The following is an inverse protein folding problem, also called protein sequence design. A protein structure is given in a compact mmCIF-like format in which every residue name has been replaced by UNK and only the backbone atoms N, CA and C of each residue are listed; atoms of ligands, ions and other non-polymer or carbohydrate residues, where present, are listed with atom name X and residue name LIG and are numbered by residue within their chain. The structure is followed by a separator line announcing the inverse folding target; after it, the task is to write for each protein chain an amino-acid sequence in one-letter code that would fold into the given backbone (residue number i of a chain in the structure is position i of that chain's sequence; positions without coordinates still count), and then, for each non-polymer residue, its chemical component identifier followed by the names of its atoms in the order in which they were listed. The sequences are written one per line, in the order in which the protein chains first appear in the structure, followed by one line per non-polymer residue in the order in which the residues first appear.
data_IF_937349947076
#
_entry.id   IF_937349947076
#
_cell.length_a   1.000
_cell.length_b   1.000
_cell.length_c   1.000
_cell.angle_alpha   90.00
_cell.angle_beta   90.00
_cell.angle_gamma   90.00
#
_symmetry.space_group_name_H-M   'P 1'
#
loop_
_entity.id
_entity.type
_entity.pdbx_description
1 polymer ?
#
# COMPACT_ATOMS: atom_id res chain seq x y z
N UNK A 1 19.53 -28.18 1.10
CA UNK A 1 19.30 -29.00 0.18
C UNK A 1 19.09 -27.69 -1.54
N UNK A 2 18.96 -28.04 -2.34
CA UNK A 2 19.18 -27.05 -3.27
C UNK A 2 17.49 -26.86 -3.51
N UNK A 3 16.73 -25.75 -3.77
CA UNK A 3 15.59 -25.19 -4.17
C UNK A 3 15.43 -24.45 -5.29
N UNK A 4 14.77 -25.01 -6.07
CA UNK A 4 14.34 -24.52 -7.57
C UNK A 4 13.23 -23.86 -7.51
N UNK A 5 13.09 -22.58 -8.40
CA UNK A 5 11.76 -22.08 -8.78
C UNK A 5 11.44 -21.95 -9.99
N UNK A 6 10.29 -22.07 -10.42
CA UNK A 6 9.84 -21.68 -11.77
C UNK A 6 8.77 -20.13 -11.98
N UNK A 7 8.63 -19.87 -13.06
CA UNK A 7 7.66 -18.76 -13.38
C UNK A 7 7.40 -18.67 -14.38
N UNK A 8 6.29 -17.76 -14.62
CA UNK A 8 5.28 -17.30 -16.18
C UNK A 8 6.10 -15.94 -16.50
N UNK A 9 5.52 -15.58 -17.24
CA UNK A 9 6.32 -14.44 -18.20
C UNK A 9 6.07 -13.18 -17.52
N UNK A 10 5.15 -13.40 -16.37
CA UNK A 10 4.91 -12.19 -15.73
C UNK A 10 5.37 -12.15 -14.74
N UNK A 11 6.29 -12.82 -14.22
CA UNK A 11 6.83 -13.28 -13.16
C UNK A 11 6.78 -13.53 -11.76
N UNK A 12 5.47 -14.40 -11.68
CA UNK A 12 5.10 -15.23 -11.03
C UNK A 12 5.23 -16.45 -10.73
N UNK A 13 6.04 -16.83 -9.04
CA UNK A 13 6.34 -17.93 -9.38
C UNK A 13 5.39 -19.20 -9.61
N UNK A 14 5.51 -20.23 -10.45
CA UNK A 14 4.30 -20.78 -10.46
C UNK A 14 4.93 -22.52 -10.34
N UNK A 15 5.85 -22.69 -9.41
CA UNK A 15 6.53 -24.18 -9.04
C UNK A 15 7.47 -23.92 -8.14
N UNK A 16 7.77 -24.49 -7.07
CA UNK A 16 8.78 -24.71 -6.28
C UNK A 16 8.88 -26.28 -5.98
N UNK A 17 10.44 -26.92 -6.27
CA UNK A 17 10.74 -27.83 -5.89
C UNK A 17 12.06 -28.19 -5.04
N UNK A 18 12.10 -28.42 -4.14
CA UNK A 18 13.16 -29.54 -3.11
C UNK A 18 14.32 -30.51 -3.44
N UNK A 19 15.21 -30.31 -3.58
CA UNK A 19 16.04 -31.68 -3.96
C UNK A 19 15.52 -32.21 -5.33
N UNK A 20 14.43 -31.66 -6.33
CA UNK A 20 13.92 -32.65 -7.22
C UNK A 20 12.65 -33.16 -6.81
N UNK A 21 12.45 -33.03 -5.42
CA UNK A 21 11.04 -33.19 -5.75
C UNK A 21 10.07 -32.27 -5.37
N UNK A 22 8.52 -32.08 -5.84
CA UNK A 22 7.65 -31.12 -6.28
C UNK A 22 7.29 -30.82 -4.96
N UNK A 23 7.17 -29.56 -4.63
CA UNK A 23 7.07 -28.81 -3.00
C UNK A 23 5.23 -28.19 -3.70
N UNK A 24 5.64 -27.55 -4.69
CA UNK A 24 4.30 -26.54 -4.88
C UNK A 24 4.32 -26.18 -5.92
N UNK A 25 3.24 -25.51 -6.55
CA UNK A 25 2.65 -24.99 -7.79
C UNK A 25 1.21 -24.01 -7.95
N UNK A 26 1.59 -23.34 -8.47
CA UNK A 26 0.27 -22.26 -8.41
C UNK A 26 0.07 -21.77 -9.79
N UNK A 27 -0.85 -21.19 -9.65
CA UNK A 27 -2.22 -20.63 -11.32
C UNK A 27 -1.95 -18.83 -10.74
N UNK A 28 -1.82 -18.42 -11.43
CA UNK A 28 -2.40 -17.04 -11.38
C UNK A 28 -3.22 -16.60 -12.60
N UNK A 29 -4.44 -15.71 -12.15
CA UNK A 29 -5.53 -15.52 -13.16
C UNK A 29 -5.02 -14.18 -13.73
N UNK A 30 -5.94 -14.03 -14.75
CA UNK A 30 -5.94 -12.26 -15.90
C UNK A 30 -5.59 -11.16 -15.04
N UNK A 31 -6.17 -11.25 -13.67
CA UNK A 31 -5.80 -10.11 -12.76
C UNK A 31 -4.67 -10.34 -12.30
N UNK A 32 -3.59 -10.93 -13.04
CA UNK A 32 -2.44 -11.45 -11.53
C UNK A 32 -2.17 -11.69 -10.26
N UNK A 33 -3.35 -12.32 -9.50
CA UNK A 33 -3.88 -12.88 -8.62
C UNK A 33 -3.76 -14.56 -8.76
N UNK A 34 -3.42 -15.06 -7.36
CA UNK A 34 -3.28 -16.24 -7.57
C UNK A 34 -4.69 -16.69 -7.26
N UNK A 35 -4.87 -17.80 -8.02
CA UNK A 35 -6.04 -18.29 -8.25
C UNK A 35 -6.25 -20.00 -7.94
N UNK A 36 -5.30 -20.35 -7.98
CA UNK A 36 -4.61 -22.01 -7.29
C UNK A 36 -3.42 -22.73 -7.07
N UNK A 37 -2.85 -22.87 -5.55
CA UNK A 37 -2.44 -23.17 -5.00
C UNK A 37 -2.85 -24.55 -4.82
N UNK A 38 -1.36 -25.77 -5.17
CA UNK A 38 -1.47 -27.12 -4.87
C UNK A 38 -0.12 -27.53 -3.77
N UNK A 39 0.04 -28.57 -3.18
CA UNK A 39 1.07 -29.04 -2.29
C UNK A 39 1.75 -30.48 -3.34
N UNK A 40 2.76 -30.59 -2.76
CA UNK A 40 3.41 -32.19 -3.28
C UNK A 40 2.66 -33.51 -2.76
N UNK A 41 1.69 -33.21 -1.78
CA UNK A 41 1.36 -34.77 -1.66
C UNK A 41 -0.31 -34.48 -2.48
N UNK A 42 -0.74 -33.59 -3.44
CA UNK A 42 -1.15 -33.08 -4.40
C UNK A 42 -2.72 -32.28 -3.79
N UNK A 43 -3.03 -32.34 -2.30
CA UNK A 43 -3.73 -30.92 -1.90
C UNK A 43 -3.92 -29.98 -2.62
N UNK A 44 -5.32 -29.67 -3.17
CA UNK A 44 -5.61 -28.10 -4.10
C UNK A 44 -5.99 -27.59 -3.20
N UNK A 45 -5.98 -25.81 -3.37
CA UNK A 45 -6.76 -24.58 -2.67
C UNK A 45 -6.81 -23.89 -4.00
N UNK A 46 -8.13 -23.18 -4.47
CA UNK A 46 -9.03 -22.49 -5.11
C UNK A 46 -9.25 -21.34 -4.51
N UNK A 47 -8.97 -20.33 -5.16
CA UNK A 47 -9.05 -18.93 -4.36
C UNK A 47 -10.21 -17.99 -5.28
N UNK A 48 -10.88 -17.11 -4.42
CA UNK A 48 -11.94 -16.57 -4.78
C UNK A 48 -11.79 -14.88 -4.92
N UNK A 49 -11.87 -14.12 -5.66
CA UNK A 49 -11.69 -12.65 -5.80
C UNK A 49 -12.85 -11.97 -5.58
N UNK A 50 -13.08 -10.67 -5.08
CA UNK A 50 -14.27 -9.74 -5.95
C UNK A 50 -13.51 -9.11 -7.18
N UNK A 51 -14.37 -8.04 -7.50
CA UNK A 51 -14.10 -7.13 -8.60
C UNK A 51 -13.10 -6.11 -8.33
N UNK A 52 -12.82 -5.95 -6.97
CA UNK A 52 -11.86 -4.93 -6.74
C UNK A 52 -10.33 -5.69 -6.04
N UNK A 53 -10.25 -6.92 -6.68
CA UNK A 53 -9.32 -7.90 -6.29
C UNK A 53 -9.23 -8.34 -4.82
N UNK A 54 -10.13 -7.98 -4.22
CA UNK A 54 -9.62 -8.58 -2.66
C UNK A 54 -10.46 -10.09 -2.61
N UNK A 55 -9.35 -10.53 -1.94
CA UNK A 55 -9.67 -12.16 -1.47
C UNK A 55 -11.09 -12.70 -0.74
N UNK A 56 -12.24 -13.02 -1.50
CA UNK A 56 -13.41 -13.56 -0.54
C UNK A 56 -13.66 -14.80 -0.65
N UNK A 57 -13.21 -15.58 -0.66
CA UNK A 57 -13.07 -17.10 0.11
C UNK A 57 -12.15 -17.83 -0.75
N UNK A 58 -12.12 -19.74 -0.39
CA UNK A 58 -10.83 -20.27 -0.57
C UNK A 58 -11.99 -21.91 -0.50
N UNK A 59 -11.84 -22.66 -1.73
CA UNK A 59 -12.37 -23.74 -1.60
C UNK A 59 -10.94 -24.80 -1.69
N UNK A 60 -10.66 -25.53 -0.95
CA UNK A 60 -10.09 -26.80 -0.54
C UNK A 60 -10.96 -28.14 -0.46
N UNK A 61 -10.21 -29.00 -1.24
CA UNK A 61 -10.67 -30.27 -1.34
C UNK A 61 -12.28 -30.55 -1.14
N UNK A 62 -12.72 -29.74 -1.76
CA UNK A 62 -14.22 -29.20 -2.35
C UNK A 62 -14.87 -29.05 -0.40
N UNK A 63 -14.14 -28.38 0.61
CA UNK A 63 -14.85 -27.59 1.20
C UNK A 63 -14.41 -26.44 1.24
N UNK A 64 -15.69 -25.46 1.05
CA UNK A 64 -15.97 -23.58 0.80
C UNK A 64 -15.79 -22.97 2.28
N UNK A 65 -14.99 -21.82 2.27
CA UNK A 65 -14.34 -21.16 3.40
C UNK A 65 -14.84 -19.56 2.96
N UNK A 66 -16.24 -19.22 3.00
CA UNK A 66 -16.57 -17.65 2.63
C UNK A 66 -15.86 -16.89 3.75
N UNK A 67 -15.34 -15.41 3.10
CA UNK A 67 -14.27 -14.13 3.70
C UNK A 67 -15.41 -13.21 3.49
N UNK A 68 -16.43 -12.63 4.89
CA UNK A 68 -16.88 -11.42 5.03
C UNK A 68 -15.26 -10.26 5.45
N UNK A 69 -16.03 -9.21 4.55
CA UNK A 69 -14.63 -8.18 4.55
C UNK A 69 -14.79 -6.67 4.61
N UNK A 70 -14.04 -6.12 5.17
CA UNK A 70 -14.54 -4.71 5.96
C UNK A 70 -13.72 -4.02 3.68
N UNK A 71 -14.89 -3.84 3.13
CA UNK A 71 -14.46 -3.20 1.84
C UNK A 71 -13.69 -1.56 2.25
N UNK A 72 -14.08 -0.75 3.51
CA UNK A 72 -12.90 0.50 3.86
C UNK A 72 -11.96 0.25 4.32
N UNK A 73 -11.62 -1.12 4.45
CA UNK A 73 -9.95 -1.71 4.30
C UNK A 73 -9.06 -2.44 3.87
N UNK A 74 -7.88 -2.04 3.25
CA UNK A 74 -7.19 -2.57 2.41
C UNK A 74 -6.56 -3.81 2.86
N UNK A 75 -6.45 -4.14 4.33
CA UNK A 75 -5.85 -4.84 4.92
C UNK A 75 -6.61 -4.90 5.92
N UNK A 76 -6.19 -5.66 7.21
CA UNK A 76 -6.83 -6.13 8.47
C UNK A 76 -8.21 -5.89 8.40
N UNK A 77 -8.81 -6.61 6.77
CA UNK A 77 -9.83 -6.40 6.67
C UNK A 77 -10.97 -7.63 6.42
N UNK A 78 -10.23 -8.79 7.14
CA UNK A 78 -11.00 -10.00 7.42
C UNK A 78 -11.86 -9.95 8.82
N UNK A 79 -12.79 -10.04 8.50
CA UNK A 79 -14.20 -9.49 9.45
C UNK A 79 -14.83 -11.33 9.68
N UNK A 80 -15.17 -12.36 8.78
CA UNK A 80 -15.65 -13.49 9.09
C UNK A 80 -15.12 -14.34 8.22
N UNK A 81 -15.06 -15.20 8.50
CA UNK A 81 -14.49 -17.01 8.14
C UNK A 81 -15.97 -17.86 8.40
N UNK A 82 -16.37 -18.22 7.30
CA UNK A 82 -17.51 -18.92 7.25
C UNK A 82 -17.10 -20.73 6.40
N UNK A 83 -17.39 -21.71 7.69
CA UNK A 83 -17.64 -22.96 6.80
C UNK A 83 -18.13 -23.63 7.21
N UNK A 84 -18.57 -25.09 7.09
CA UNK A 84 -19.55 -26.04 6.82
C UNK A 84 -19.35 -26.30 8.74
N UNK A 85 -20.16 -25.72 9.51
CA UNK A 85 -20.45 -25.97 10.82
C UNK A 85 -19.47 -25.09 11.72
N UNK A 86 -18.39 -24.28 11.40
CA UNK A 86 -17.70 -23.51 11.80
C UNK A 86 -17.85 -21.90 11.00
N UNK A 87 -18.45 -21.10 12.32
CA UNK A 87 -18.04 -19.48 12.18
C UNK A 87 -16.94 -19.10 13.11
N UNK A 88 -15.68 -17.96 12.22
CA UNK A 88 -15.18 -17.09 12.98
C UNK A 88 -15.72 -15.74 12.80
N UNK A 89 -15.49 -15.12 13.45
CA UNK A 89 -16.13 -13.73 13.97
C UNK A 89 -14.44 -13.10 14.31
N UNK A 90 -13.98 -11.86 13.58
CA UNK A 90 -12.96 -11.09 13.75
C UNK A 90 -12.95 -9.65 14.32
N UNK A 91 -12.01 -9.21 15.33
CA UNK A 91 -12.78 -8.28 15.62
C UNK A 91 -10.73 -7.35 15.49
N UNK A 92 -11.22 -6.74 15.47
CA UNK A 92 -9.58 -5.69 14.89
C UNK A 92 -9.44 -3.97 15.37
N UNK A 93 -8.38 -3.51 16.15
CA UNK A 93 -8.70 -1.67 16.64
C UNK A 93 -7.34 -1.08 15.07
N UNK A 94 -5.86 -1.98 15.76
CA UNK A 94 -4.75 -1.20 14.48
C UNK A 94 -4.78 -2.71 14.38
N UNK A 95 -4.90 -3.78 14.49
CA UNK A 95 -4.65 -5.25 14.09
C UNK A 95 -5.51 -6.15 14.82
N UNK A 96 -5.39 -7.46 14.65
CA UNK A 96 -6.43 -8.29 15.19
C UNK A 96 -6.03 -8.51 16.57
N UNK A 97 -7.45 -8.26 17.17
CA UNK A 97 -7.52 -8.21 18.74
C UNK A 97 -8.05 -9.51 19.72
N UNK A 98 -9.15 -9.73 18.37
CA UNK A 98 -10.09 -11.15 18.77
C UNK A 98 -10.37 -11.59 17.90
N UNK A 99 -11.14 -13.23 18.65
CA UNK A 99 -11.59 -13.93 17.11
C UNK A 99 -12.49 -14.58 18.12
N UNK A 100 -14.32 -14.23 17.36
CA UNK A 100 -15.13 -15.06 18.04
C UNK A 100 -15.34 -16.45 17.64
N UNK A 101 -15.50 -17.24 18.20
CA UNK A 101 -15.55 -18.92 17.59
C UNK A 101 -17.14 -19.62 17.90
N UNK A 102 -17.39 -19.59 16.67
CA UNK A 102 -19.23 -20.34 16.89
C UNK A 102 -18.60 -22.16 15.80
N UNK A 103 -18.53 -23.18 16.99
CA UNK A 103 -18.10 -24.39 16.27
C UNK A 103 -19.54 -25.08 16.96
N UNK A 104 -20.06 -26.23 15.81
CA UNK A 104 -20.60 -27.16 16.38
C UNK A 104 -19.62 -28.73 16.54
N UNK A 105 -19.39 -28.41 17.86
CA UNK A 105 -19.17 -29.62 18.83
C UNK A 105 -17.87 -30.51 18.05
N UNK A 106 -16.70 -30.11 17.55
CA UNK A 106 -15.38 -30.71 17.58
C UNK A 106 -14.26 -31.09 18.43
N UNK A 107 -13.62 -31.65 18.48
CA UNK A 107 -12.00 -31.77 19.09
C UNK A 107 -11.10 -31.18 18.02
N UNK A 108 -10.32 -29.81 18.25
CA UNK A 108 -9.18 -30.11 16.79
C UNK A 108 -7.92 -30.47 17.59
N UNK A 109 -7.25 -30.16 17.09
CA UNK A 109 -5.37 -31.12 17.06
C UNK A 109 -4.74 -31.79 18.42
N UNK A 110 -5.80 -32.08 19.20
CA UNK A 110 -5.59 -32.18 20.78
C UNK A 110 -5.80 -31.03 21.70
N UNK A 111 -6.61 -30.34 21.04
CA UNK A 111 -6.98 -29.17 21.82
C UNK A 111 -8.48 -29.48 22.07
N UNK A 112 -9.01 -28.92 23.26
CA UNK A 112 -10.78 -28.56 23.37
C UNK A 112 -10.84 -27.04 23.02
N UNK A 113 -11.61 -26.43 22.12
CA UNK A 113 -11.81 -25.27 21.52
C UNK A 113 -13.10 -24.34 22.29
N UNK A 114 -12.95 -23.85 22.62
CA UNK A 114 -13.99 -23.02 23.81
C UNK A 114 -14.96 -22.21 22.80
N UNK A 115 -16.36 -21.78 22.48
CA UNK A 115 -17.08 -21.34 21.86
C UNK A 115 -16.74 -19.83 22.62
N UNK A 116 -17.06 -18.75 21.34
CA UNK A 116 -16.71 -17.69 22.47
C UNK A 116 -15.71 -16.97 21.89
N UNK A 117 -15.39 -15.63 22.76
CA UNK A 117 -13.96 -15.10 22.61
C UNK A 117 -12.99 -15.59 22.99
N UNK A 118 -12.13 -15.40 21.96
CA UNK A 118 -10.35 -15.90 22.29
C UNK A 118 -9.56 -14.02 21.82
N UNK A 119 -8.62 -14.02 22.26
CA UNK A 119 -7.85 -13.07 22.79
C UNK A 119 -6.09 -13.31 22.12
N UNK A 120 -5.98 -12.10 20.90
CA UNK A 120 -4.87 -12.38 20.40
C UNK A 120 -3.53 -11.50 21.19
N UNK A 121 -2.39 -12.23 21.53
CA UNK A 121 -1.10 -11.78 21.91
C UNK A 121 -0.25 -11.58 20.96
N UNK A 122 0.49 -10.11 20.69
CA UNK A 122 1.08 -10.38 19.44
C UNK A 122 2.35 -9.88 19.44
N UNK A 123 3.38 -9.87 18.76
CA UNK A 123 4.55 -9.15 18.75
C UNK A 123 4.69 -8.02 18.48
N UNK A 124 5.78 -7.60 18.66
CA UNK A 124 5.65 -5.09 17.70
C UNK A 124 5.11 -5.32 16.37
N UNK A 125 5.31 -6.67 15.60
CA UNK A 125 5.51 -6.74 13.87
C UNK A 125 3.69 -6.97 13.68
N UNK A 126 3.15 -7.58 14.95
CA UNK A 126 1.98 -8.02 14.53
C UNK A 126 1.83 -9.35 14.60
N UNK A 127 2.68 -10.27 15.14
CA UNK A 127 3.01 -11.55 14.43
C UNK A 127 2.14 -12.36 15.71
N UNK A 128 0.98 -13.26 15.74
CA UNK A 128 0.31 -13.71 16.79
C UNK A 128 1.26 -14.69 17.25
N UNK A 129 1.84 -14.53 18.91
CA UNK A 129 2.76 -14.91 19.77
C UNK A 129 1.55 -16.48 20.49
N UNK A 130 0.80 -15.80 20.57
CA UNK A 130 -0.24 -16.57 21.81
C UNK A 130 -2.01 -16.50 21.24
N UNK A 131 -2.45 -17.62 21.65
CA UNK A 131 -3.95 -16.79 21.18
C UNK A 131 -4.80 -17.82 22.52
N UNK A 132 -5.56 -17.34 23.28
CA UNK A 132 -6.80 -17.80 24.46
C UNK A 132 -7.44 -18.40 23.59
N UNK A 133 -8.26 -19.35 24.89
CA UNK A 133 -9.71 -19.87 23.97
C UNK A 133 -9.48 -21.77 24.03
N UNK A 134 -8.13 -21.76 24.33
CA UNK A 134 -8.21 -23.12 23.98
C UNK A 134 -8.25 -24.10 25.35
N UNK A 135 -8.18 -25.37 25.41
CA UNK A 135 -8.16 -26.05 26.95
C UNK A 135 -6.91 -27.38 26.28
N UNK A 136 -6.03 -28.05 27.20
CA UNK A 136 -5.43 -28.95 26.71
C UNK A 136 -5.65 -29.70 27.45
N UNK A 137 -5.71 -31.19 27.10
CA UNK A 137 -6.10 -32.44 27.91
C UNK A 137 -4.56 -32.52 28.52
N UNK A 138 -4.78 -32.82 30.22
CA UNK A 138 -3.30 -33.04 31.11
C UNK A 138 -2.60 -34.62 29.97
N UNK A 139 -2.84 -35.51 29.05
CA UNK A 139 -1.66 -35.99 27.81
C UNK A 139 -1.44 -35.39 27.02
N UNK A 140 -1.99 -34.35 26.41
CA UNK A 140 -1.07 -33.52 25.37
C UNK A 140 0.22 -33.34 25.19
N UNK A 141 0.55 -32.73 25.80
CA UNK A 141 1.83 -31.75 26.47
C UNK A 141 1.70 -30.44 25.49
N UNK A 142 0.57 -30.20 25.13
CA UNK A 142 0.03 -28.85 24.29
C UNK A 142 -0.13 -27.83 25.66
N UNK A 143 -0.10 -26.34 25.40
CA UNK A 143 -0.68 -25.15 26.32
C UNK A 143 -2.02 -25.32 25.97
N UNK A 144 -2.90 -24.47 26.71
CA UNK A 144 -3.99 -24.08 26.71
C UNK A 144 -4.24 -22.48 26.16
N UNK A 145 -3.29 -22.40 25.31
CA UNK A 145 -2.86 -21.49 24.33
C UNK A 145 -2.72 -22.30 22.78
N UNK A 146 -2.90 -21.55 22.19
CA UNK A 146 -2.23 -21.30 20.66
C UNK A 146 -1.09 -20.68 21.14
N UNK A 147 0.20 -21.77 20.34
CA UNK A 147 1.29 -20.61 20.51
C UNK A 147 2.16 -20.75 19.36
N UNK A 148 2.69 -19.93 18.67
CA UNK A 148 3.61 -20.11 17.48
C UNK A 148 4.88 -19.44 18.08
N UNK A 149 5.76 -19.55 16.49
CA UNK A 149 7.45 -19.18 16.63
C UNK A 149 7.50 -18.32 15.68
N UNK A 150 8.33 -17.97 15.17
CA UNK A 150 8.58 -17.39 13.75
C UNK A 150 9.93 -16.46 14.12
N UNK A 151 10.79 -16.98 13.01
CA UNK A 151 12.16 -16.17 12.81
C UNK A 151 12.03 -14.92 12.58
N UNK A 152 13.26 -14.21 11.77
CA UNK A 152 13.27 -12.94 11.34
C UNK A 152 11.89 -12.63 10.39
N UNK A 153 11.88 -14.02 9.38
CA UNK A 153 11.03 -13.67 7.87
C UNK A 153 9.95 -14.61 7.86
N UNK A 154 9.61 -14.97 9.01
CA UNK A 154 8.33 -15.37 9.33
C UNK A 154 8.39 -17.50 10.07
N UNK A 155 9.34 -17.66 8.95
CA UNK A 155 9.52 -19.51 8.76
C UNK A 155 8.88 -20.25 10.34
N UNK A 156 8.09 -20.79 10.10
CA UNK A 156 7.12 -21.65 11.36
C UNK A 156 8.82 -22.40 12.21
N UNK A 157 9.06 -21.97 13.39
CA UNK A 157 9.70 -22.44 14.15
C UNK A 157 9.47 -23.92 14.66
N UNK A 158 7.94 -23.72 14.51
CA UNK A 158 7.23 -25.45 14.96
C UNK A 158 8.03 -26.18 14.18
N UNK A 159 7.82 -26.22 12.84
CA UNK A 159 8.07 -26.60 11.67
C UNK A 159 9.41 -27.38 11.44
N UNK A 160 10.74 -26.01 11.86
CA UNK A 160 12.24 -26.57 11.78
C UNK A 160 12.08 -27.72 13.07
N UNK A 161 11.61 -27.28 14.32
CA UNK A 161 11.88 -27.97 15.33
C UNK A 161 11.67 -29.42 14.55
N UNK A 162 10.23 -29.96 13.97
CA UNK A 162 9.80 -31.03 13.99
C UNK A 162 10.72 -31.50 12.74
N UNK A 163 11.40 -31.14 11.59
CA UNK A 163 12.58 -31.41 10.74
C UNK A 163 13.62 -31.97 11.35
N UNK A 164 13.64 -30.98 12.79
CA UNK A 164 15.16 -31.28 13.52
C UNK A 164 14.67 -32.51 14.57
N UNK A 165 13.83 -32.92 14.74
CA UNK A 165 13.62 -34.47 15.80
C UNK A 165 13.61 -33.78 17.34
N UNK A 166 13.61 -32.52 16.83
CA UNK A 166 13.25 -31.86 18.22
C UNK A 166 11.69 -31.66 18.88
N UNK A 167 11.05 -32.00 20.16
CA UNK A 167 9.71 -31.97 20.28
C UNK A 167 9.54 -30.18 20.26
N UNK A 168 8.40 -30.73 19.38
CA UNK A 168 7.72 -28.68 19.27
C UNK A 168 6.74 -28.43 20.14
N UNK A 169 7.02 -27.18 20.63
CA UNK A 169 6.03 -26.94 21.83
C UNK A 169 4.24 -25.86 21.37
N UNK A 170 5.06 -25.78 19.71
CA UNK A 170 4.37 -24.33 19.33
C UNK A 170 3.03 -25.56 18.21
N UNK A 171 1.95 -24.32 17.67
CA UNK A 171 0.72 -24.95 17.20
C UNK A 171 1.56 -24.52 15.74
N UNK A 172 1.01 -25.23 14.54
CA UNK A 172 1.35 -25.40 13.14
C UNK A 172 0.28 -23.64 12.89
N UNK A 173 1.17 -22.93 11.83
CA UNK A 173 0.16 -21.80 11.55
C UNK A 173 -0.92 -21.77 10.49
N UNK A 174 -1.53 -21.41 10.39
CA UNK A 174 -2.77 -21.30 10.26
C UNK A 174 -3.69 -22.51 10.69
N UNK A 175 -3.49 -23.42 11.35
CA UNK A 175 -4.17 -23.96 12.50
C UNK A 175 -5.11 -23.77 13.29
N UNK A 176 -6.63 -23.89 13.32
CA UNK A 176 -7.81 -23.37 13.82
C UNK A 176 -8.17 -21.68 14.18
N UNK A 177 -6.71 -20.71 13.64
CA UNK A 177 -7.02 -19.32 12.95
C UNK A 177 -6.05 -18.72 12.07
N UNK A 178 -6.82 -17.94 11.09
CA UNK A 178 -5.81 -17.75 10.26
C UNK A 178 -4.59 -17.02 10.44
N UNK A 179 -4.50 -16.38 10.81
CA UNK A 179 -3.13 -15.18 10.98
C UNK A 179 -1.92 -15.28 11.79
N UNK A 180 -0.88 -14.90 10.63
CA UNK A 180 0.44 -15.56 11.34
C UNK A 180 1.52 -14.30 11.05
N UNK A 181 2.43 -14.48 10.52
CA UNK A 181 3.69 -13.62 10.65
C UNK A 181 2.90 -12.34 10.43
N UNK A 182 3.64 -11.12 10.78
CA UNK A 182 2.87 -9.57 10.71
C UNK A 182 1.98 -9.56 10.93
N UNK A 183 0.12 -10.33 11.20
CA UNK A 183 -0.95 -10.18 10.94
C UNK A 183 -1.49 -10.64 9.40
N UNK A 184 -0.26 -11.47 8.32
CA UNK A 184 -1.07 -12.06 6.95
C UNK A 184 -1.67 -13.48 7.39
N UNK A 185 -2.57 -13.67 6.65
CA UNK A 185 -3.41 -14.63 6.45
C UNK A 185 -2.29 -16.10 6.28
N UNK A 186 -2.16 -16.90 6.66
CA UNK A 186 -1.29 -18.63 6.27
C UNK A 186 -1.88 -18.79 5.47
N UNK A 187 -1.76 -19.55 4.22
CA UNK A 187 -2.22 -20.68 3.90
C UNK A 187 -1.65 -21.78 3.51
N UNK A 188 -1.99 -22.61 4.04
CA UNK A 188 -1.58 -24.34 4.21
C UNK A 188 -1.23 -25.10 3.30
N UNK A 189 -1.91 -24.67 2.38
CA UNK A 189 -2.28 -25.72 0.75
C UNK A 189 -1.11 -24.92 -0.18
N UNK A 190 -0.97 -23.39 0.08
CA UNK A 190 0.44 -22.61 -0.88
C UNK A 190 1.50 -22.69 -0.12
N UNK A 191 1.64 -23.02 1.31
CA UNK A 191 2.61 -22.61 1.88
C UNK A 191 3.37 -21.11 1.77
N UNK A 192 2.30 -20.48 1.84
CA UNK A 192 2.73 -18.71 1.99
C UNK A 192 1.49 -18.27 3.07
N UNK A 193 2.39 -16.88 2.91
CA UNK A 193 1.25 -15.98 3.36
C UNK A 193 0.73 -15.30 2.56
N UNK A 194 -0.47 -14.75 2.71
CA UNK A 194 -1.03 -13.76 1.65
C UNK A 194 -1.33 -12.76 2.63
N UNK A 195 -0.41 -11.29 1.55
CA UNK A 195 -0.42 -10.09 2.00
C UNK A 195 -1.59 -9.29 0.96
N UNK A 196 -2.20 -9.84 0.76
CA UNK A 196 -3.36 -8.77 -0.12
C UNK A 196 -2.67 -8.91 -1.59
N UNK A 197 -1.97 -8.02 -1.85
CA UNK A 197 -1.59 -7.37 -3.32
C UNK A 197 -1.08 -9.31 -3.45
N UNK A 198 -0.25 -9.97 -2.75
CA UNK A 198 1.18 -11.09 -3.24
C UNK A 198 0.75 -11.94 -2.23
N UNK A 199 1.84 -13.06 -2.63
CA UNK A 199 1.94 -14.06 -1.81
C UNK A 199 3.45 -13.72 -0.96
N UNK A 200 3.62 -13.79 -0.20
CA UNK A 200 4.64 -14.20 0.81
C UNK A 200 5.22 -15.15 1.49
N UNK A 201 6.49 -15.69 0.68
CA UNK A 201 7.30 -16.55 1.29
C UNK A 201 8.27 -16.37 2.23
N UNK A 202 8.18 -17.27 3.04
CA UNK A 202 8.78 -17.13 4.65
C UNK A 202 10.44 -18.03 4.07
N UNK A 203 10.09 -18.94 3.25
CA UNK A 203 11.41 -20.12 3.43
C UNK A 203 13.04 -19.43 2.52
N UNK A 204 12.53 -18.05 2.01
CA UNK A 204 13.08 -17.29 1.03
C UNK A 204 12.89 -15.48 1.67
N UNK A 205 12.32 -15.14 2.33
CA UNK A 205 11.90 -14.16 2.63
C UNK A 205 11.72 -13.23 2.01
N UNK A 206 10.83 -13.48 0.53
CA UNK A 206 10.33 -12.88 -0.72
C UNK A 206 9.00 -13.04 -0.63
N UNK A 207 8.66 -12.17 -2.19
CA UNK A 207 7.11 -12.13 -2.66
C UNK A 207 7.45 -13.13 -3.62
N UNK A 208 6.42 -14.46 -3.79
CA UNK A 208 5.87 -14.88 -4.90
C UNK A 208 5.72 -14.52 -6.28
N UNK A 209 5.43 -13.69 -6.37
CA UNK A 209 5.12 -12.60 -7.56
C UNK A 209 6.24 -11.23 -7.72
N UNK A 210 6.58 -10.83 -8.77
CA UNK A 210 7.25 -9.17 -9.09
C UNK A 210 5.91 -8.15 -8.64
N UNK A 211 6.42 -7.59 -8.19
CA UNK A 211 5.92 -6.07 -8.10
C UNK A 211 5.58 -5.55 -9.05
N UNK A 212 4.27 -5.48 -9.19
CA UNK A 212 3.69 -4.55 -10.29
C UNK A 212 4.45 -3.32 -10.85
N UNK A 213 5.10 -2.80 -9.67
CA UNK A 213 5.94 -1.32 -10.38
C UNK A 213 7.12 -2.06 -10.14
N UNK A 214 7.83 -1.30 -10.96
CA UNK A 214 9.39 -1.62 -11.66
C UNK A 214 10.42 -0.99 -10.60
N UNK A 215 11.27 -1.82 -10.58
CA UNK A 215 12.31 -1.17 -9.76
C UNK A 215 13.31 -0.14 -10.22
N UNK A 216 13.58 0.61 -9.38
CA UNK A 216 15.06 1.60 -10.44
C UNK A 216 16.41 1.32 -10.32
N UNK A 217 16.63 1.47 -11.66
CA UNK A 217 18.09 1.05 -11.35
C UNK A 217 19.11 2.13 -10.98
N UNK A 218 18.45 3.42 -10.76
CA UNK A 218 18.91 4.29 -9.68
C UNK A 218 19.72 3.67 -8.02
N UNK A 219 18.31 2.76 -8.14
CA UNK A 219 18.43 2.13 -6.37
C UNK A 219 18.59 0.54 -6.74
N UNK A 220 19.43 -0.08 -7.07
CA UNK A 220 20.06 -1.42 -7.55
C UNK A 220 19.07 -2.84 -6.69
N UNK A 221 18.85 -2.42 -5.36
CA UNK A 221 17.98 -3.11 -4.62
C UNK A 221 16.62 -2.79 -4.85
N UNK A 222 15.87 -2.39 -5.23
CA UNK A 222 14.32 -2.41 -5.88
C UNK A 222 14.44 -3.20 -7.11
N UNK A 223 15.57 -3.16 -7.75
CA UNK A 223 15.52 -3.81 -9.29
C UNK A 223 14.99 -5.26 -8.91
N UNK A 224 15.62 -5.79 -8.04
CA UNK A 224 14.72 -7.00 -7.24
C UNK A 224 13.31 -6.86 -6.76
N UNK A 225 12.04 -7.18 -7.68
CA UNK A 225 10.93 -7.14 -7.93
C UNK A 225 10.23 -8.12 -6.53
N UNK A 226 10.94 -8.81 -6.10
CA UNK A 226 10.43 -9.78 -4.85
C UNK A 226 10.82 -10.06 -3.61
N UNK A 227 11.62 -8.34 -3.58
CA UNK A 227 12.12 -8.29 -1.90
C UNK A 227 11.09 -7.79 -1.41
N UNK A 228 11.06 -8.82 0.03
CA UNK A 228 10.36 -7.88 1.27
C UNK A 228 10.91 -7.02 2.10
N UNK A 229 10.52 -6.45 2.37
CA UNK A 229 10.88 -4.95 3.48
C UNK A 229 12.79 -4.71 3.60
N UNK A 230 13.15 -5.04 1.90
CA UNK A 230 14.62 -4.79 1.77
C UNK A 230 15.46 -5.48 2.45
N UNK A 231 14.75 -6.90 2.97
CA UNK A 231 15.53 -7.68 3.89
C UNK A 231 16.03 -7.59 5.34
N UNK A 232 15.63 -6.34 5.67
CA UNK A 232 15.44 -5.75 6.95
C UNK A 232 13.71 -6.47 7.36
N UNK A 233 13.32 -7.28 7.55
CA UNK A 233 11.98 -7.53 8.25
C UNK A 233 12.06 -7.89 9.91
N UNK A 234 12.73 -7.05 10.60
CA UNK A 234 12.88 -6.61 12.17
C UNK A 234 12.27 -5.24 12.30
N UNK A 235 12.65 -4.30 11.03
CA UNK A 235 12.10 -2.92 11.91
C UNK A 235 10.99 -2.47 10.21
N UNK A 236 10.60 -3.51 9.38
CA UNK A 236 9.55 -3.08 8.34
C UNK A 236 8.75 -3.98 8.26
N UNK A 237 7.35 -3.71 8.41
CA UNK A 237 6.01 -4.62 7.92
C UNK A 237 5.54 -4.31 6.46
N UNK A 238 5.35 -4.94 5.57
CA UNK A 238 4.39 -4.64 4.28
C UNK A 238 3.06 -4.91 4.84
N UNK A 239 1.96 -3.89 5.13
CA UNK A 239 0.76 -4.68 5.25
C UNK A 239 -0.12 -5.31 4.21
N UNK A 240 -0.08 -4.58 3.32
CA UNK A 240 -1.22 -4.75 2.04
C UNK A 240 -0.10 -5.01 0.76
N UNK A 241 1.06 -4.84 0.74
CA UNK A 241 1.99 -5.40 -0.43
C UNK A 241 2.23 -3.58 -1.12
N UNK A 242 1.91 -2.52 -0.51
CA UNK A 242 1.59 -1.34 -1.08
C UNK A 242 1.93 -0.21 0.27
N UNK A 243 2.31 1.30 -0.44
CA UNK A 243 2.72 2.23 0.65
C UNK A 243 2.75 3.68 -0.35
N UNK A 244 1.39 4.69 0.78
CA UNK A 244 1.19 6.15 -0.27
C UNK A 244 1.10 6.92 1.27
N UNK A 245 1.51 8.21 0.92
CA UNK A 245 1.69 9.72 1.36
C UNK A 245 1.34 10.64 0.87
N UNK A 246 -0.01 11.64 2.32
CA UNK A 246 -0.23 12.74 1.72
C UNK A 246 0.29 14.09 2.30
N UNK A 247 0.43 14.64 1.75
CA UNK A 247 1.38 15.79 2.52
C UNK A 247 0.32 17.24 1.82
N UNK A 248 -0.66 18.18 2.90
CA UNK A 248 -1.63 19.14 2.78
C UNK A 248 -0.91 20.18 3.82
N UNK A 249 -0.81 21.57 3.34
CA UNK A 249 -1.41 22.90 3.71
C UNK A 249 -2.81 23.00 4.30
N UNK A 250 -3.03 23.08 5.92
CA UNK A 250 -4.07 22.84 5.93
C UNK A 250 -4.95 24.33 5.86
N UNK A 251 -4.42 25.75 5.90
CA UNK A 251 -4.54 26.89 6.03
C UNK A 251 -4.77 27.55 4.56
N UNK A 252 -3.95 26.78 3.44
CA UNK A 252 -3.25 26.77 2.03
C UNK A 252 -4.71 27.40 1.61
N UNK A 253 -6.11 26.99 1.89
CA UNK A 253 -7.43 27.47 1.36
C UNK A 253 -8.59 27.71 1.95
N UNK A 254 -8.44 27.70 3.62
CA UNK A 254 -9.34 27.59 4.64
C UNK A 254 -11.15 27.77 4.34
N UNK A 255 -11.87 26.52 5.00
CA UNK A 255 -13.22 26.12 4.72
C UNK A 255 -13.62 24.82 5.23
N UNK A 256 -14.68 24.09 5.34
CA UNK A 256 -14.75 22.64 6.13
C UNK A 256 -14.86 21.76 4.57
N UNK A 257 -14.44 22.69 3.60
CA UNK A 257 -14.15 21.88 2.26
C UNK A 257 -12.68 21.35 1.44
N UNK A 258 -11.63 21.89 2.70
CA UNK A 258 -10.69 21.30 2.16
C UNK A 258 -9.73 20.51 2.59
N UNK A 259 -10.65 20.36 3.89
CA UNK A 259 -10.77 18.89 4.63
C UNK A 259 -11.50 17.71 3.52
N UNK A 260 -12.41 17.84 3.25
CA UNK A 260 -13.18 16.82 2.24
C UNK A 260 -12.65 17.37 0.87
N UNK A 261 -11.46 18.50 0.68
CA UNK A 261 -10.32 17.60 -1.15
C UNK A 261 -9.64 16.96 -0.59
N UNK A 262 -9.09 16.87 0.31
CA UNK A 262 -7.91 15.91 0.99
C UNK A 262 -8.65 15.02 1.35
N UNK A 263 -9.67 14.95 1.84
CA UNK A 263 -10.43 13.26 2.43
C UNK A 263 -11.10 12.71 1.06
N UNK A 264 -11.59 13.81 -0.04
CA UNK A 264 -11.52 12.84 -1.04
C UNK A 264 -10.99 12.55 -2.17
N UNK A 265 -9.45 13.06 -1.86
CA UNK A 265 -8.56 12.40 -2.80
C UNK A 265 -8.17 11.39 -1.89
N UNK A 266 -7.96 11.60 -0.94
CA UNK A 266 -7.36 10.38 -0.24
C UNK A 266 -8.53 9.05 -0.16
N UNK A 267 -9.28 9.21 -0.72
CA UNK A 267 -10.50 7.99 -0.45
C UNK A 267 -9.95 7.33 -1.91
N UNK A 268 -10.40 8.18 -2.80
CA UNK A 268 -9.66 7.93 -4.29
C UNK A 268 -8.48 7.37 -4.37
N UNK A 269 -7.43 7.84 -3.78
CA UNK A 269 -6.17 6.78 -3.96
C UNK A 269 -5.97 5.64 -2.89
N UNK A 270 -6.81 5.83 -2.11
CA UNK A 270 -7.23 4.31 -0.82
C UNK A 270 -7.75 3.82 -2.02
N UNK A 271 -8.83 3.90 -3.17
CA UNK A 271 -9.36 3.19 -3.67
C UNK A 271 -8.47 2.42 -5.12
N UNK A 272 -7.61 3.51 -5.64
CA UNK A 272 -6.55 3.06 -6.40
C UNK A 272 -5.31 2.63 -6.16
N UNK A 273 -4.66 2.70 -4.95
CA UNK A 273 -3.81 1.90 -4.49
C UNK A 273 -3.95 0.71 -3.82
N UNK A 274 -5.58 0.77 -3.16
CA UNK A 274 -5.54 -0.55 -2.29
C UNK A 274 -4.94 -0.53 -0.54
N UNK A 275 -4.25 0.87 -0.24
CA UNK A 275 -3.63 1.01 0.58
C UNK A 275 -4.31 2.36 1.66
N UNK A 276 -4.01 2.57 2.81
CA UNK A 276 -4.40 3.16 3.28
C UNK A 276 -3.67 4.27 3.28
N UNK A 277 -3.95 5.87 3.14
CA UNK A 277 -2.84 7.06 3.02
C UNK A 277 -3.05 7.59 4.11
N UNK A 278 -1.48 7.93 3.88
CA UNK A 278 -0.70 8.45 5.47
C UNK A 278 -0.85 10.05 5.17
N UNK A 279 -1.78 10.75 5.81
CA UNK A 279 -1.53 11.92 5.60
C UNK A 279 -0.83 12.88 6.86
N UNK A 280 0.05 14.10 6.18
CA UNK A 280 0.59 14.86 6.83
C UNK A 280 0.49 16.38 6.68
N UNK A 281 -0.10 16.68 8.01
CA UNK A 281 -0.40 18.38 7.58
C UNK A 281 0.67 18.97 8.21
N UNK A 282 0.94 20.50 7.12
CA UNK A 282 2.00 21.12 6.93
C UNK A 282 1.95 22.09 7.93
N UNK A 283 1.52 22.68 9.17
CA UNK A 283 1.75 24.00 9.77
C UNK A 283 2.90 24.59 9.98
N UNK A 284 4.17 23.76 9.62
CA UNK A 284 5.16 24.85 9.65
C UNK A 284 6.45 23.95 8.33
N UNK A 285 7.43 24.89 8.39
CA UNK A 285 8.85 24.34 7.11
C UNK A 285 9.49 22.58 7.56
N UNK A 286 8.93 22.54 9.39
CA UNK A 286 9.62 20.94 9.78
C UNK A 286 8.95 20.36 9.53
N UNK A 287 7.97 20.82 9.58
CA UNK A 287 6.86 19.46 8.96
C UNK A 287 6.45 19.03 8.12
N UNK A 288 7.02 19.53 6.97
CA UNK A 288 7.45 18.82 5.89
C UNK A 288 8.23 18.09 5.69
N UNK A 289 9.91 18.51 6.51
CA UNK A 289 10.78 17.85 6.97
C UNK A 289 10.84 16.38 7.75
N UNK A 290 10.28 16.61 8.61
CA UNK A 290 9.97 15.47 9.46
C UNK A 290 9.03 14.63 9.16
N UNK A 291 7.91 14.97 8.74
CA UNK A 291 7.14 14.35 7.87
C UNK A 291 7.48 13.06 6.33
N UNK A 292 8.18 14.36 5.48
CA UNK A 292 9.60 13.51 4.50
C UNK A 292 10.56 12.39 5.36
N UNK A 293 11.03 12.44 5.90
CA UNK A 293 11.75 12.36 7.03
C UNK A 293 11.49 10.73 7.75
N UNK A 294 10.01 11.25 8.12
CA UNK A 294 9.19 9.85 8.45
C UNK A 294 8.72 8.74 8.13
N UNK A 295 8.66 9.16 6.39
CA UNK A 295 8.03 8.05 5.60
C UNK A 295 9.56 6.85 5.72
N UNK A 296 8.65 5.77 5.98
CA UNK A 296 9.30 4.66 5.95
C UNK A 296 10.29 4.58 4.78
N UNK A 297 11.44 3.81 5.08
CA UNK A 297 12.41 3.40 3.53
C UNK A 297 12.22 2.23 3.39
N UNK A 298 11.16 2.45 2.25
CA UNK A 298 10.20 1.63 1.80
C UNK A 298 10.05 1.88 -0.35
N UNK A 299 9.50 0.72 -0.74
CA UNK A 299 9.58 1.50 -2.13
C UNK A 299 7.53 2.05 -1.57
N UNK A 300 7.92 3.76 -1.79
CA UNK A 300 6.27 3.93 -1.49
C UNK A 300 5.86 4.53 -3.16
N UNK A 301 4.29 3.96 -3.49
CA UNK A 301 3.81 4.21 -4.62
C UNK A 301 3.28 5.27 -4.90
N UNK A 302 3.07 6.25 -4.00
CA UNK A 302 2.73 7.53 -4.45
C UNK A 302 2.93 8.37 -3.05
N UNK A 303 3.48 9.60 -3.07
CA UNK A 303 3.55 11.21 -2.46
C UNK A 303 2.56 12.08 -2.99
N UNK A 304 1.81 12.89 -2.57
CA UNK A 304 0.75 14.13 -3.06
C UNK A 304 1.45 15.52 -1.93
N UNK A 305 1.32 16.40 -3.10
CA UNK A 305 1.88 17.08 -2.19
C UNK A 305 1.05 18.34 -2.55
N UNK A 306 0.21 19.13 -1.32
CA UNK A 306 -1.11 19.76 -1.82
C UNK A 306 -0.42 20.98 -1.01
N UNK A 307 -0.35 22.18 -1.79
CA UNK A 307 0.39 23.37 -1.08
C UNK A 307 0.49 24.62 -2.20
N UNK A 308 0.19 25.99 -1.69
CA UNK A 308 0.57 26.88 -2.19
C UNK A 308 2.14 26.61 -2.85
N UNK A 309 2.52 27.19 -4.04
CA UNK A 309 3.56 26.82 -4.64
C UNK A 309 3.72 27.71 -5.46
N UNK A 310 5.26 27.90 -5.95
CA UNK A 310 6.33 28.56 -7.20
C UNK A 310 7.19 27.79 -7.52
N UNK A 311 7.89 28.13 -8.82
CA UNK A 311 9.15 27.23 -9.36
C UNK A 311 9.94 27.06 -8.42
N UNK A 312 10.37 27.53 -6.91
CA UNK A 312 11.67 28.01 -6.26
C UNK A 312 10.92 27.18 -4.68
N UNK A 313 9.75 27.51 -4.53
CA UNK A 313 8.82 26.94 -3.23
C UNK A 313 7.96 26.30 -2.98
N UNK A 314 7.57 25.20 -2.04
CA UNK A 314 6.76 25.16 -1.45
C UNK A 314 6.33 26.36 -0.21
N UNK A 315 5.25 26.23 -0.19
CA UNK A 315 4.26 27.21 0.69
C UNK A 315 3.63 27.01 1.65
N UNK A 316 3.98 27.02 3.00
CA UNK A 316 3.64 26.29 4.32
C UNK A 316 3.17 27.03 4.89
N UNK A 317 2.38 26.50 6.05
CA UNK A 317 1.70 27.79 6.68
C UNK A 317 1.07 29.42 6.20
N UNK A 318 0.17 28.76 5.62
CA UNK A 318 -0.69 29.87 4.53
C UNK A 318 -1.44 30.65 5.29
N UNK A 319 -1.38 31.73 5.70
CA UNK A 319 -2.31 32.92 6.89
C UNK A 319 -2.71 33.73 5.74
N UNK A 320 -3.95 34.01 5.84
CA UNK A 320 -5.11 34.98 5.11
C UNK A 320 -4.54 36.41 6.06
N UNK A 321 -3.99 37.26 5.45
CA UNK A 321 -3.80 38.58 5.63
C UNK A 321 -4.94 39.41 5.25
N UNK A 322 -5.18 41.07 4.96
CA UNK A 322 -5.43 41.74 4.10
C UNK A 322 -4.43 42.56 3.85
N UNK A 323 -4.23 42.90 2.39
CA UNK A 323 -3.55 44.09 1.97
C UNK A 323 -4.20 45.65 2.49
N UNK A 324 -3.24 46.45 2.09
CA UNK A 324 -3.82 48.01 2.53
C UNK A 324 -5.20 48.28 1.68
N UNK A 325 -5.86 47.72 0.34
CA UNK A 325 -6.69 48.01 -0.03
C UNK A 325 -7.95 46.98 0.76
N UNK A 326 -7.72 45.93 1.45
CA UNK A 326 -8.80 45.29 2.08
C UNK A 326 -8.73 44.46 1.08
N UNK A 327 -8.15 43.40 0.18
CA UNK A 327 -8.48 42.41 -0.78
C UNK A 327 -7.63 41.28 0.35
N UNK A 328 -7.96 40.04 0.35
CA UNK A 328 -7.52 39.02 0.95
C UNK A 328 -6.31 38.60 0.32
N UNK A 329 -5.19 38.44 0.74
CA UNK A 329 -3.81 38.33 0.10
C UNK A 329 -3.69 37.34 1.19
N UNK A 330 -3.04 35.38 0.45
CA UNK A 330 -2.30 34.80 1.21
C UNK A 330 -0.95 35.00 1.66
N UNK A 331 -0.92 34.74 2.84
CA UNK A 331 0.91 34.98 2.64
C UNK A 331 1.69 33.78 3.98
N UNK A 332 2.71 32.98 3.65
CA UNK A 332 2.93 31.62 3.82
C UNK A 332 3.97 32.75 5.24
N UNK A 333 3.92 32.04 6.03
CA UNK A 333 4.76 32.36 7.30
C UNK A 333 5.89 31.43 7.13
N UNK A 334 5.98 30.16 6.36
CA UNK A 334 6.82 29.31 6.11
C UNK A 334 7.03 28.86 4.59
N UNK A 335 8.10 28.39 4.39
CA UNK A 335 8.63 28.04 2.89
C UNK A 335 9.81 26.74 3.12
N UNK A 336 9.23 25.53 2.19
CA UNK A 336 10.11 25.35 2.29
C UNK A 336 10.53 25.02 0.21
N UNK A 337 12.29 25.44 0.29
CA UNK A 337 13.08 26.34 -0.56
C UNK A 337 13.28 24.83 -1.54
N UNK A 338 13.25 24.94 -2.84
CA UNK A 338 13.88 24.25 -3.53
C UNK A 338 15.31 23.53 -3.12
N UNK A 339 15.73 24.65 -2.99
CA UNK A 339 17.33 24.18 -2.39
C UNK A 339 17.42 23.22 -0.89
N UNK A 340 16.61 23.12 -0.51
CA UNK A 340 16.15 22.44 0.82
C UNK A 340 16.20 20.84 0.48
N UNK A 341 15.84 20.81 -0.51
CA UNK A 341 15.29 18.77 -1.46
C UNK A 341 16.62 18.17 -1.41
N UNK A 342 17.93 19.11 -1.09
CA UNK A 342 18.86 18.23 -1.38
C UNK A 342 19.35 17.59 0.52
N UNK A 343 18.42 18.67 1.21
CA UNK A 343 18.89 18.21 2.89
C UNK A 343 17.47 17.11 3.47
N UNK A 344 17.08 16.87 2.29
CA UNK A 344 15.76 15.92 3.07
C UNK A 344 16.52 14.05 2.53
N UNK A 345 16.04 13.40 3.94
CA UNK A 345 16.40 11.96 3.47
C UNK A 345 16.20 11.36 2.32
N UNK A 346 17.02 10.73 1.39
CA UNK A 346 16.38 10.16 0.30
C UNK A 346 15.62 9.17 0.19
N UNK A 347 14.28 9.40 -0.57
CA UNK A 347 12.70 8.40 -0.33
C UNK A 347 13.21 7.98 -1.71
N UNK A 348 12.61 6.23 -1.92
CA UNK A 348 12.24 5.88 -3.09
C UNK A 348 10.73 6.04 -3.21
N UNK A 349 10.24 7.10 -3.97
CA UNK A 349 9.05 7.03 -4.54
C UNK A 349 8.60 6.74 -6.09
N UNK A 350 7.61 5.89 -6.05
CA UNK A 350 6.85 5.57 -7.89
C UNK A 350 6.45 6.73 -8.39
N UNK A 351 5.64 7.60 -7.52
CA UNK A 351 4.89 8.95 -8.05
C UNK A 351 4.98 9.79 -7.07
N UNK A 352 6.04 10.81 -7.44
CA UNK A 352 5.30 12.41 -6.99
C UNK A 352 4.65 13.38 -7.50
N UNK A 353 3.54 13.60 -7.11
CA UNK A 353 2.27 14.22 -7.62
C UNK A 353 2.46 16.05 -6.89
N UNK A 354 2.75 17.05 -7.42
CA UNK A 354 2.87 18.32 -7.10
C UNK A 354 1.17 18.84 -7.44
N UNK A 355 0.43 19.39 -6.28
CA UNK A 355 -0.85 20.13 -6.20
C UNK A 355 -0.63 21.57 -6.18
N UNK A 356 0.80 21.87 -6.61
CA UNK A 356 0.93 23.44 -6.49
C UNK A 356 1.25 24.03 -7.79
N UNK A 357 0.92 24.89 -7.74
CA UNK A 357 0.80 26.47 -8.73
C UNK A 357 2.64 26.70 -9.06
N UNK A 358 2.93 26.16 -10.63
CA UNK A 358 3.83 26.48 -11.42
C UNK A 358 5.39 25.64 -10.67
N UNK A 359 5.07 24.70 -9.87
CA UNK A 359 5.74 23.44 -9.47
C UNK A 359 6.92 22.57 -10.64
N UNK A 360 6.35 22.58 -11.85
CA UNK A 360 6.90 22.27 -12.85
C UNK A 360 6.69 23.46 -14.28
N UNK A 361 7.44 24.39 -14.08
CA UNK A 361 7.73 25.50 -14.73
C UNK A 361 8.38 25.12 -15.87
N UNK A 362 8.07 24.69 -17.10
CA UNK A 362 8.81 24.76 -17.80
C UNK A 362 10.06 25.60 -18.76
N UNK A 363 9.91 26.75 -18.22
CA UNK A 363 10.31 27.59 -18.95
C UNK A 363 11.59 28.26 -18.23
N UNK A 364 12.09 27.18 -16.94
CA UNK A 364 13.07 27.44 -16.21
C UNK A 364 12.98 25.70 -15.57
N UNK A 365 14.48 25.87 -15.98
CA UNK A 365 15.04 24.49 -16.13
C UNK A 365 15.29 23.61 -14.77
N UNK A 366 15.55 24.52 -14.00
CA UNK A 366 15.64 24.62 -12.22
C UNK A 366 14.43 24.79 -11.33
N UNK A 367 13.39 24.14 -11.31
CA UNK A 367 12.42 24.24 -10.70
C UNK A 367 11.72 23.10 -9.38
N UNK A 368 11.19 23.10 -8.74
CA UNK A 368 11.51 22.39 -7.69
C UNK A 368 10.74 21.37 -7.95
N UNK A 369 9.96 20.82 -9.24
CA UNK A 369 10.00 19.00 -9.65
C UNK A 369 10.87 18.91 -10.21
N UNK A 370 12.13 19.38 -10.88
CA UNK A 370 13.37 19.26 -11.25
C UNK A 370 14.11 18.86 -10.18
N UNK A 371 14.07 19.56 -9.01
CA UNK A 371 15.18 19.13 -7.76
C UNK A 371 14.69 17.78 -7.28
N UNK A 372 13.10 17.72 -7.19
CA UNK A 372 12.73 16.45 -6.51
C UNK A 372 13.46 14.72 -7.64
N UNK A 373 13.83 15.22 -9.12
CA UNK A 373 14.21 14.21 -10.12
C UNK A 373 15.39 14.56 -10.88
N UNK A 374 16.21 15.56 -10.10
CA UNK A 374 17.00 15.80 -10.68
C UNK A 374 18.46 14.82 -11.09
N UNK A 375 19.38 15.20 -12.21
CA UNK A 375 20.32 14.12 -12.69
C UNK A 375 20.81 13.26 -11.62
N UNK A 376 21.15 13.63 -9.95
CA UNK A 376 21.90 12.52 -9.22
C UNK A 376 20.73 12.12 -8.90
N UNK A 377 19.45 11.79 -8.68
CA UNK A 377 18.57 11.29 -8.64
C UNK A 377 18.34 11.05 -6.98
N UNK A 378 18.89 12.06 -5.93
CA UNK A 378 19.13 12.32 -4.60
C UNK A 378 18.05 11.27 -4.08
N UNK A 379 16.91 11.79 -4.28
CA UNK A 379 15.63 10.82 -4.09
C UNK A 379 15.25 10.16 -5.38
N UNK A 380 15.18 8.88 -5.46
CA UNK A 380 15.07 7.90 -5.77
C UNK A 380 13.28 8.04 -6.70
N UNK A 381 13.31 8.32 -7.59
CA UNK A 381 11.93 9.29 -7.92
C UNK A 381 11.72 8.82 -9.32
N UNK A 382 10.74 7.65 -9.33
CA UNK A 382 9.78 7.18 -11.09
C UNK A 382 9.58 8.21 -11.88
N UNK A 383 8.75 9.24 -11.21
CA UNK A 383 8.02 10.05 -12.04
C UNK A 383 7.60 11.16 -11.07
N UNK A 384 7.80 12.08 -11.60
CA UNK A 384 7.32 13.21 -10.94
C UNK A 384 6.22 13.92 -11.71
N UNK A 385 5.19 14.42 -11.41
CA UNK A 385 3.88 15.11 -12.32
C UNK A 385 3.88 16.05 -11.71
N UNK A 386 4.17 17.46 -12.40
CA UNK A 386 3.39 18.72 -11.93
C UNK A 386 3.34 19.64 -12.68
N UNK A 387 2.26 20.73 -11.99
CA UNK A 387 1.85 21.60 -12.94
C UNK A 387 2.34 22.82 -13.74
N UNK A 388 2.58 23.35 -15.22
CA UNK A 388 3.13 24.39 -15.54
C UNK A 388 2.35 25.41 -15.21
N UNK A 389 1.74 26.02 -14.07
CA UNK A 389 0.65 26.90 -14.25
C UNK A 389 -0.11 27.15 -12.70
N UNK A 390 -1.39 27.76 -12.78
CA UNK A 390 -1.82 27.81 -11.54
C UNK A 390 -3.07 27.09 -11.51
N UNK A 391 -3.03 25.62 -10.36
CA UNK A 391 -3.67 24.60 -9.63
C UNK A 391 -5.23 25.14 -8.99
N UNK A 392 -6.26 24.54 -9.72
CA UNK A 392 -7.44 25.01 -8.90
C UNK A 392 -8.16 23.22 -8.93
N UNK A 393 -8.69 23.36 -7.99
CA UNK A 393 -9.66 22.44 -7.62
C UNK A 393 -10.96 22.84 -7.69
N UNK A 394 -11.78 22.84 -8.59
CA UNK A 394 -13.34 23.28 -9.01
C UNK A 394 -14.29 22.62 -8.05
N UNK A 395 -14.61 22.63 -7.00
CA UNK A 395 -16.54 22.33 -5.79
C UNK A 395 -17.12 22.29 -6.74
N UNK A 396 -17.31 21.09 -7.34
CA UNK A 396 -18.86 20.25 -7.26
C UNK A 396 -19.72 19.61 -6.55
N UNK A 397 -19.31 20.46 -4.97
CA UNK A 397 -20.47 20.06 -3.87
C UNK A 397 -21.79 20.79 -4.12
N UNK A 398 -23.11 19.90 -4.29
CA UNK A 398 -24.47 20.30 -4.48
C UNK A 398 -24.60 21.12 -4.94
N UNK A 399 -24.71 22.09 -6.00
CA UNK A 399 -25.96 22.99 -6.30
C UNK A 399 -27.63 22.54 -5.32
N UNK A 400 -27.30 23.87 -4.44
CA UNK A 400 -28.46 24.22 -3.87
C UNK A 400 -29.77 23.62 -4.38
N UNK A 401 -30.33 22.57 -4.34
CA UNK A 401 -31.89 22.66 -4.83
C UNK A 401 -31.51 21.61 -5.64
N UNK A 402 -31.38 20.23 -5.86
CA UNK A 402 -32.64 18.96 -5.62
C UNK A 402 -31.98 17.64 -4.83
N UNK A 403 -33.01 17.20 -4.19
CA UNK A 403 -32.97 15.43 -3.98
C UNK A 403 -33.21 14.49 -4.96
N UNK A 404 -32.14 14.48 -5.80
CA UNK A 404 -31.72 12.46 -6.30
C UNK A 404 -30.42 11.83 -6.09
N UNK A 405 -30.37 11.39 -5.82
CA UNK A 405 -29.34 10.34 -5.16
C UNK A 405 -28.83 9.60 -6.97
N UNK A 406 -28.05 9.30 -7.27
CA UNK A 406 -27.00 8.95 -8.64
C UNK A 406 -25.95 8.95 -7.97
N UNK A 407 -24.99 7.95 -8.29
CA UNK A 407 -24.40 6.60 -7.82
C UNK A 407 -22.67 7.69 -8.12
N UNK A 408 -22.62 9.17 -8.69
CA UNK A 408 -21.94 9.82 -9.19
C UNK A 408 -20.68 10.19 -8.11
N UNK A 409 -19.64 9.62 -8.28
CA UNK A 409 -18.51 10.43 -7.19
C UNK A 409 -17.97 11.54 -7.05
N UNK A 410 -17.58 12.01 -5.94
CA UNK A 410 -16.92 12.92 -5.69
C UNK A 410 -16.30 13.77 -7.05
N UNK A 411 -16.87 14.57 -7.76
CA UNK A 411 -15.81 14.98 -8.96
C UNK A 411 -15.32 16.61 -8.24
N UNK A 412 -14.17 16.67 -7.68
CA UNK A 412 -13.33 17.28 -7.50
C UNK A 412 -12.11 17.36 -8.68
N UNK A 413 -12.76 18.24 -9.74
CA UNK A 413 -12.14 18.32 -10.83
C UNK A 413 -10.46 19.42 -10.70
N UNK A 414 -9.30 18.90 -11.20
CA UNK A 414 -8.47 19.29 -11.18
C UNK A 414 -8.11 20.00 -12.62
N UNK A 415 -8.10 21.70 -12.70
CA UNK A 415 -7.79 22.22 -13.40
C UNK A 415 -6.17 23.21 -13.22
N UNK A 416 -5.62 22.95 -14.07
CA UNK A 416 -4.58 23.92 -14.57
C UNK A 416 -5.02 24.90 -15.43
N UNK A 417 -4.66 26.32 -14.50
CA UNK A 417 -4.65 27.67 -15.59
C UNK A 417 -3.67 28.44 -15.98
N UNK A 418 -4.00 29.56 -16.75
CA UNK A 418 -2.51 30.27 -17.15
C UNK A 418 -2.42 30.96 -15.53
N UNK A 419 -0.57 30.94 -15.03
CA UNK A 419 -0.07 31.11 -13.68
C UNK A 419 0.59 32.54 -14.26
N UNK A 420 0.20 32.77 -12.63
CA UNK A 420 0.85 34.30 -12.20
C UNK A 420 2.31 34.75 -12.67
N UNK A 421 3.11 33.36 -13.00
CA UNK A 421 4.85 33.75 -13.67
C UNK A 421 4.99 33.73 -14.58
N UNK A 422 3.86 33.48 -16.01
CA UNK A 422 3.98 33.85 -17.20
C UNK A 422 4.54 35.19 -17.55
N UNK A 423 5.67 35.28 -18.45
CA UNK A 423 6.06 36.22 -19.23
C UNK A 423 5.93 36.47 -20.68
N UNK A 424 4.83 37.06 -20.81
CA UNK A 424 4.40 37.68 -21.91
C UNK A 424 3.70 36.72 -23.44
N UNK A 425 3.90 35.24 -23.71
CA UNK A 425 3.38 34.69 -24.88
C UNK A 425 2.14 33.95 -24.23
N UNK A 426 2.18 33.60 -23.06
CA UNK A 426 0.74 33.15 -22.25
C UNK A 426 -0.01 31.38 -22.92
N UNK A 427 1.58 30.77 -23.27
CA UNK A 427 1.14 29.51 -24.04
C UNK A 427 1.73 28.35 -22.56
N UNK A 428 0.85 27.71 -21.88
CA UNK A 428 1.11 26.78 -21.00
C UNK A 428 0.26 25.46 -20.94
N UNK A 429 1.03 24.20 -21.09
CA UNK A 429 0.62 23.41 -21.04
C UNK A 429 -0.03 21.82 -20.27
N UNK A 430 -0.42 22.83 -19.42
CA UNK A 430 -1.15 21.90 -18.30
C UNK A 430 -0.05 21.32 -17.34
N UNK A 431 -0.34 20.49 -16.65
CA UNK A 431 0.46 19.16 -16.01
C UNK A 431 1.22 17.96 -16.89
N UNK A 432 2.97 18.53 -16.29
CA UNK A 432 3.35 17.80 -17.53
C UNK A 432 3.94 16.12 -16.27
N UNK A 433 4.56 15.05 -16.69
CA UNK A 433 5.07 13.99 -16.27
C UNK A 433 6.94 14.40 -16.47
N UNK A 434 7.83 14.12 -15.56
CA UNK A 434 9.15 14.32 -15.42
C UNK A 434 9.45 12.98 -15.17
N UNK A 435 10.45 11.94 -16.31
CA UNK A 435 11.02 11.29 -15.53
C UNK A 435 12.08 10.53 -16.33
N UNK A 436 13.29 9.72 -15.75
CA UNK A 436 14.49 9.10 -16.72
C UNK A 436 13.99 8.39 -17.69
N UNK A 437 14.39 8.47 -18.99
CA UNK A 437 14.23 6.88 -19.57
C UNK A 437 15.25 5.93 -19.40
N UNK A 438 15.40 5.15 -20.16
CA UNK A 438 16.57 3.61 -19.92
C UNK A 438 18.28 4.22 -20.56
N UNK A 439 18.06 5.47 -21.14
CA UNK A 439 19.09 6.08 -21.43
C UNK A 439 19.53 7.00 -20.71
N UNK A 440 18.86 7.56 -19.03
CA UNK A 440 18.90 8.37 -18.38
C UNK A 440 19.22 9.72 -19.01
N UNK A 441 18.18 10.01 -19.71
CA UNK A 441 17.53 11.58 -20.58
C UNK A 441 16.61 11.89 -19.62
N UNK A 442 16.20 13.19 -18.99
CA UNK A 442 15.07 13.56 -18.78
C UNK A 442 14.31 14.05 -19.58
N UNK A 443 13.18 13.04 -20.05
CA UNK A 443 11.89 12.95 -20.17
C UNK A 443 10.82 14.07 -19.66
N UNK A 444 10.05 15.08 -20.74
CA UNK A 444 9.17 15.58 -20.02
C UNK A 444 8.19 15.55 -21.37
N UNK A 445 6.92 14.71 -20.75
CA UNK A 445 5.85 14.66 -21.19
C UNK A 445 4.70 15.73 -20.80
N UNK A 446 3.90 16.10 -22.30
CA UNK A 446 2.64 16.69 -21.34
C UNK A 446 1.27 15.65 -21.05
N UNK A 447 1.17 16.29 -20.22
CA UNK A 447 -0.67 14.72 -19.51
C UNK A 447 -1.42 15.68 -20.08
N UNK A 448 -1.79 17.19 -19.91
CA UNK A 448 -2.79 17.97 -20.26
C UNK A 448 -3.08 18.54 -18.96
N UNK A 449 -4.16 19.44 -18.94
CA UNK A 449 -4.78 20.58 -18.27
C UNK A 449 -5.59 20.40 -17.27
N UNK A 450 -6.99 19.05 -17.43
CA UNK A 450 -8.08 18.85 -17.11
C UNK A 450 -8.59 17.62 -16.80
N UNK A 451 -8.35 17.53 -15.37
CA UNK A 451 -8.65 15.72 -14.61
C UNK A 451 -9.66 15.68 -13.99
N UNK A 452 -10.65 14.64 -14.01
CA UNK A 452 -11.69 14.51 -13.22
C UNK A 452 -11.88 14.26 -11.55
N UNK A 453 -9.73 14.17 -11.23
CA UNK A 453 -9.61 14.16 -10.05
C UNK A 453 -8.32 13.61 -9.84
N UNK A 454 -7.16 13.02 -8.42
CA UNK A 454 -5.89 13.42 -8.57
C UNK A 454 -5.71 11.54 -9.14
N UNK A 455 -6.53 10.88 -9.30
CA UNK A 455 -6.58 9.28 -9.55
C UNK A 455 -6.32 9.42 -10.79
N UNK A 456 -7.14 10.16 -11.87
CA UNK A 456 -7.56 10.44 -13.28
C UNK A 456 -5.91 11.18 -13.74
N UNK A 457 -5.64 12.28 -13.23
CA UNK A 457 -4.44 12.58 -13.38
C UNK A 457 -2.90 11.74 -13.50
N UNK A 458 -3.03 10.85 -12.41
CA UNK A 458 -2.10 9.58 -12.43
C UNK A 458 -1.96 8.76 -13.90
N UNK A 459 -3.21 8.41 -13.44
CA UNK A 459 -4.09 7.15 -14.66
C UNK A 459 -3.98 7.59 -16.02
N UNK A 460 -3.41 9.06 -16.20
CA UNK A 460 -3.32 9.41 -17.66
C UNK A 460 -1.96 9.73 -17.75
N UNK A 461 -0.71 9.83 -16.76
CA UNK A 461 0.75 9.96 -16.54
C UNK A 461 1.42 8.72 -16.71
N UNK A 462 0.07 7.55 -16.02
CA UNK A 462 0.83 6.09 -16.21
C UNK A 462 0.65 5.99 -17.64
N UNK A 463 -0.46 5.98 -18.56
CA UNK A 463 -1.51 5.34 -19.63
C UNK A 463 -0.79 6.24 -21.07
N UNK A 464 0.54 6.27 -21.16
CA UNK A 464 1.01 5.85 -22.99
C UNK A 464 1.70 5.09 -23.14
N UNK A 465 0.70 3.79 -23.41
CA UNK A 465 1.33 2.99 -24.52
C UNK A 465 0.47 3.41 -26.00
N UNK A 466 1.78 4.55 -26.82
CA UNK A 466 1.09 4.45 -28.24
C UNK A 466 -0.18 5.91 -28.47
N UNK A 467 0.80 6.90 -28.06
CA UNK A 467 -0.22 7.88 -29.07
C UNK A 467 0.29 7.84 -30.35
N UNK A 468 -1.05 7.91 -31.54
CA UNK A 468 -0.84 7.18 -33.06
C UNK A 468 0.20 8.69 -34.04
#
# INVERSE_FOLDING_TARGET
MRTDYSYDNRGNMIKQEQGRAFAHGYVYGAMNRLMKAWDGKGQEALYCYNGLGQRTGRTTDGQEEEYLLDLTKPYHNLLEISREGKEQNFYFDWNVVAMEEKRKGEQGSGRTVYSGLHYYMQDELGSPLRVSGFGAGAMSGRSSYLSYGYDEFGNDLGKELEEAEIPNPYGGQGEEQPFGYTGYRYDDVGGDYFAQAREYLTENGRFAAEDVIKGNIVVAETLNQYNYCRNNSLLYVDFDGKDVWYFYDPETFKGDKVRKEVEADMELLEEKYNTEVHPIPLNSREDFINGWNSMEDGNIDAVIIYTHANPDVLQVDTIKSKDDAGKIELKSNARFMKEEVNDLESKTIDTLVFLGCNTGLTERNDNIATRFIDDENIHNIGMVIAADGSVSHKDTYITEKRWFITTEKLQHELRVTQGRYYHEDGTFDGYKKYYYDANNNLVIEEVGYNFTNVVDLINKAEDKACLD
#
